data_IF_701899346358
#
_entry.id   IF_701899346358
#
_cell.length_a   1.000
_cell.length_b   1.000
_cell.length_c   1.000
_cell.angle_alpha   90.00
_cell.angle_beta   90.00
_cell.angle_gamma   90.00
#
_symmetry.space_group_name_H-M   'P 1'
#
loop_
_entity.id
_entity.type
_entity.pdbx_description
1 polymer ?
#
# COMPACT_ATOMS: atom_id res chain seq x y z
N UNK A 1 -19.50 2.88 -34.96
CA UNK A 1 -19.27 1.77 -34.46
C UNK A 1 -18.16 1.89 -33.03
N UNK A 2 -19.03 1.78 -31.98
CA UNK A 2 -18.28 2.20 -30.00
C UNK A 2 -17.10 0.87 -30.59
N UNK A 3 -16.03 1.48 -30.21
CA UNK A 3 -14.73 0.29 -30.17
C UNK A 3 -14.66 -0.07 -28.47
N UNK A 4 -15.49 -1.16 -28.10
CA UNK A 4 -15.19 -1.56 -26.77
C UNK A 4 -13.31 -1.53 -26.66
N UNK A 5 -13.14 -0.71 -25.83
CA UNK A 5 -11.68 -0.70 -25.25
C UNK A 5 -11.54 -2.14 -24.62
N UNK A 6 -11.31 -3.36 -24.93
CA UNK A 6 -10.72 -4.63 -23.82
C UNK A 6 -9.73 -3.77 -22.95
N UNK A 7 -9.93 -3.76 -21.98
CA UNK A 7 -8.86 -3.67 -20.72
C UNK A 7 -7.80 -4.36 -20.96
N UNK A 8 -6.50 -3.69 -20.60
CA UNK A 8 -5.41 -4.44 -20.87
C UNK A 8 -5.11 -5.33 -19.60
N UNK A 9 -4.68 -6.55 -20.15
CA UNK A 9 -4.56 -7.58 -19.01
C UNK A 9 -2.98 -7.51 -18.39
N UNK A 10 -3.21 -6.95 -17.01
CA UNK A 10 -1.82 -7.13 -16.23
C UNK A 10 -1.22 -5.45 -15.58
N UNK A 11 -2.44 -4.25 -15.72
CA UNK A 11 -2.43 -3.04 -14.54
C UNK A 11 -2.85 -2.97 -13.55
N UNK A 12 -3.12 -4.22 -12.68
CA UNK A 12 -3.79 -3.85 -10.99
C UNK A 12 -2.74 -3.07 -10.68
N UNK A 13 -2.33 -2.14 -11.06
CA UNK A 13 -1.39 -0.85 -10.40
C UNK A 13 -1.91 0.58 -10.32
N UNK A 14 -2.15 1.51 -9.00
CA UNK A 14 -2.56 2.59 -9.11
C UNK A 14 -1.30 3.33 -8.48
N UNK A 15 -1.07 5.01 -9.09
CA UNK A 15 -0.14 5.56 -8.75
C UNK A 15 -1.49 6.26 -7.72
N UNK A 16 -0.89 6.93 -6.51
CA UNK A 16 -1.47 7.78 -5.61
C UNK A 16 -0.42 8.19 -4.67
N UNK A 17 -0.74 9.84 -4.84
CA UNK A 17 -0.20 11.02 -4.24
C UNK A 17 -0.57 10.56 -2.57
N UNK A 18 0.92 10.19 -1.68
CA UNK A 18 0.90 9.75 -0.50
C UNK A 18 1.88 10.61 0.22
N UNK A 19 1.19 11.65 1.42
CA UNK A 19 1.94 12.91 1.43
C UNK A 19 3.05 13.88 0.59
N UNK A 20 2.24 14.12 -0.26
CA UNK A 20 2.65 14.74 -1.58
C UNK A 20 3.77 14.05 -2.40
N UNK A 21 4.23 12.77 -2.35
CA UNK A 21 4.70 11.65 -3.25
C UNK A 21 3.87 10.90 -3.65
N UNK A 22 4.45 10.75 -4.99
CA UNK A 22 3.56 9.74 -5.92
C UNK A 22 4.38 8.16 -5.95
N UNK A 23 3.27 7.37 -5.29
CA UNK A 23 3.95 5.87 -5.02
C UNK A 23 2.77 4.85 -5.94
N UNK A 24 3.92 4.39 -6.58
CA UNK A 24 2.90 2.84 -7.48
C UNK A 24 2.18 1.82 -6.48
N UNK A 25 1.09 1.69 -6.26
CA UNK A 25 0.64 0.68 -5.65
C UNK A 25 -0.31 -0.38 -6.64
N UNK A 26 -0.15 -1.67 -5.73
CA UNK A 26 -0.66 -2.66 -6.36
C UNK A 26 -2.20 -2.80 -5.75
N UNK A 27 -3.17 -3.40 -6.54
CA UNK A 27 -4.17 -3.30 -5.67
C UNK A 27 -4.52 -4.63 -5.81
N UNK A 28 -4.63 -5.30 -4.32
CA UNK A 28 -4.95 -6.66 -4.56
C UNK A 28 -6.00 -6.66 -3.75
N UNK A 29 -7.19 -7.80 -4.07
CA UNK A 29 -8.56 -8.01 -3.39
C UNK A 29 -7.99 -8.74 -2.51
N UNK A 30 -7.23 -10.27 -2.39
CA UNK A 30 -7.00 -10.85 -2.03
C UNK A 30 -6.14 -10.57 -0.90
N UNK A 31 -5.84 -9.66 -0.62
CA UNK A 31 -5.61 -8.56 0.56
C UNK A 31 -6.21 -8.34 1.84
N UNK A 32 -6.33 -8.61 3.04
CA UNK A 32 -7.12 -7.62 4.02
C UNK A 32 -6.43 -6.56 4.83
N UNK A 33 -5.47 -5.90 4.16
CA UNK A 33 -4.57 -5.02 4.90
C UNK A 33 -3.84 -4.31 3.50
N UNK A 34 -3.59 -2.78 4.18
CA UNK A 34 -2.34 -2.59 2.96
C UNK A 34 -1.09 -2.53 3.64
N UNK A 35 -0.34 -2.19 3.07
CA UNK A 35 0.98 -2.52 3.01
C UNK A 35 1.92 -1.88 2.49
N UNK A 36 2.85 -1.17 3.58
CA UNK A 36 4.14 -0.42 2.99
C UNK A 36 5.45 -1.19 3.24
N UNK A 37 6.78 -1.22 2.52
CA UNK A 37 7.94 -1.33 3.28
C UNK A 37 8.71 -0.19 3.99
N UNK A 38 9.47 -0.11 4.85
CA UNK A 38 10.17 0.50 5.89
C UNK A 38 10.41 1.77 4.85
N UNK A 39 11.23 1.48 3.73
CA UNK A 39 12.24 2.03 2.80
C UNK A 39 11.03 2.99 2.22
N UNK A 40 10.05 2.84 1.81
CA UNK A 40 9.24 3.74 1.24
C UNK A 40 8.20 4.88 2.27
N UNK A 41 7.87 4.05 3.17
CA UNK A 41 7.37 4.67 4.72
C UNK A 41 8.52 6.08 5.14
N UNK A 42 9.63 6.22 5.08
CA UNK A 42 10.42 6.90 5.24
C UNK A 42 10.85 7.44 4.45
N UNK A 43 10.29 7.55 3.02
CA UNK A 43 10.16 8.68 2.02
C UNK A 43 9.11 9.42 1.97
N UNK A 44 8.05 8.85 2.80
CA UNK A 44 6.57 9.29 2.82
C UNK A 44 6.56 10.61 4.25
N UNK A 45 7.78 10.08 5.23
CA UNK A 45 6.68 10.64 6.32
C UNK A 45 8.23 10.43 7.55
N UNK A 46 8.34 11.36 8.26
CA UNK A 46 9.52 11.77 9.45
C UNK A 46 8.69 11.26 10.61
N UNK A 47 7.98 10.43 10.80
CA UNK A 47 7.07 9.91 11.99
C UNK A 47 7.86 8.99 12.63
N UNK A 48 8.10 8.93 13.77
CA UNK A 48 8.18 7.25 14.12
C UNK A 48 7.20 6.74 14.41
N UNK A 49 7.70 4.91 13.46
CA UNK A 49 5.98 3.82 13.84
C UNK A 49 5.64 4.15 15.01
N UNK A 50 5.00 3.99 15.15
CA UNK A 50 4.20 3.44 16.36
C UNK A 50 4.18 1.85 16.26
N UNK A 51 4.95 1.00 17.04
CA UNK A 51 5.17 -0.61 17.15
C UNK A 51 3.81 -1.57 17.27
N UNK A 52 3.59 -2.03 16.52
CA UNK A 52 2.16 -2.96 16.29
C UNK A 52 2.43 -4.63 16.64
N UNK A 53 1.97 -5.23 17.30
CA UNK A 53 2.24 -6.68 17.75
C UNK A 53 1.25 -7.46 16.71
N UNK A 54 0.69 -6.62 15.84
CA UNK A 54 -0.10 -7.28 14.83
C UNK A 54 0.65 -8.58 14.09
N UNK A 55 0.52 -10.09 13.51
CA UNK A 55 1.22 -10.82 13.01
C UNK A 55 0.31 -11.23 11.74
N UNK A 56 1.48 -10.42 10.61
CA UNK A 56 1.21 -10.29 9.24
C UNK A 56 1.62 -12.02 8.96
N UNK A 57 0.61 -12.40 8.18
CA UNK A 57 0.86 -14.01 7.39
C UNK A 57 0.85 -13.89 6.16
N UNK A 58 1.80 -13.72 5.18
CA UNK A 58 1.72 -13.86 3.54
C UNK A 58 1.06 -15.13 3.34
N UNK A 59 0.22 -14.99 2.47
CA UNK A 59 -0.18 -16.36 1.42
C UNK A 59 0.44 -17.42 0.82
N UNK A 60 2.01 -16.81 0.83
CA UNK A 60 3.02 -17.85 0.65
C UNK A 60 3.30 -18.29 1.75
N UNK A 61 3.16 -17.94 2.65
CA UNK A 61 3.72 -18.82 4.24
C UNK A 61 5.18 -17.86 4.11
N UNK A 62 5.59 -17.47 3.98
CA UNK A 62 6.74 -15.89 4.25
C UNK A 62 6.32 -15.46 5.50
N UNK A 63 6.97 -15.55 6.33
CA UNK A 63 7.13 -14.40 7.69
C UNK A 63 7.30 -13.11 6.96
N UNK A 64 6.55 -12.29 7.04
CA UNK A 64 7.07 -10.59 6.92
C UNK A 64 6.66 -10.12 8.53
N UNK A 65 8.67 -9.78 8.51
CA UNK A 65 8.34 -8.94 10.31
C UNK A 65 8.12 -7.22 9.80
N UNK A 66 6.93 -7.13 10.38
CA UNK A 66 5.88 -6.31 10.99
C UNK A 66 6.27 -5.52 12.16
N UNK A 67 6.70 -4.17 11.57
CA UNK A 67 7.52 -2.91 12.28
C UNK A 67 6.51 -1.73 13.54
N UNK A 68 5.16 -1.98 12.34
CA UNK A 68 4.39 -0.97 13.28
C UNK A 68 3.14 -0.83 12.20
N UNK A 69 2.24 0.32 12.64
CA UNK A 69 1.29 0.73 11.35
C UNK A 69 1.25 1.92 11.35
N UNK A 70 0.58 2.38 10.15
CA UNK A 70 0.57 4.42 10.09
C UNK A 70 -0.69 4.56 9.71
N UNK A 71 -1.55 5.74 9.70
CA UNK A 71 -2.27 6.59 9.13
C UNK A 71 -1.84 7.63 8.17
N UNK A 72 -2.02 7.10 6.76
CA UNK A 72 -1.16 8.26 5.95
C UNK A 72 -2.41 8.96 4.88
N UNK A 73 -2.52 10.01 4.61
CA UNK A 73 -2.73 10.30 4.00
C UNK A 73 -2.98 10.97 2.28
N UNK A 74 -3.88 9.84 1.61
CA UNK A 74 -4.19 9.80 0.38
C UNK A 74 -4.95 10.35 -0.61
N UNK A 75 -4.57 11.14 -1.69
CA UNK A 75 -5.22 11.60 -2.73
C UNK A 75 -5.65 10.70 -3.64
N UNK A 76 -7.11 10.32 -3.55
CA UNK A 76 -7.61 9.73 -5.09
C UNK A 76 -8.99 10.51 -5.48
N UNK A 77 -8.53 11.01 -6.95
CA UNK A 77 -9.73 11.66 -7.71
C UNK A 77 -9.60 13.30 -7.02
N UNK A 78 -10.62 13.66 -6.43
CA UNK A 78 -10.33 15.29 -5.87
C UNK A 78 -10.84 14.99 -4.04
N UNK A 79 -10.59 13.82 -3.65
CA UNK A 79 -10.65 13.48 -2.20
C UNK A 79 -9.61 13.08 -1.29
N UNK A 80 -9.14 13.52 -0.22
CA UNK A 80 -8.28 12.93 -0.08
C UNK A 80 -9.04 12.02 1.72
N UNK A 81 -8.49 10.85 1.88
CA UNK A 81 -8.95 9.50 2.32
C UNK A 81 -7.51 9.40 3.26
N UNK A 82 -7.88 8.69 4.49
CA UNK A 82 -6.92 8.53 4.97
C UNK A 82 -7.11 6.85 5.47
N UNK A 83 -5.78 6.20 5.20
CA UNK A 83 -5.88 4.77 4.80
C UNK A 83 -4.71 4.20 6.01
N UNK A 84 -4.83 3.12 6.52
CA UNK A 84 -3.96 2.51 7.78
C UNK A 84 -3.07 1.46 6.74
N UNK A 85 -1.44 1.75 6.94
CA UNK A 85 -0.96 0.92 6.26
C UNK A 85 -0.26 0.10 7.04
N UNK A 86 0.23 -1.03 7.36
CA UNK A 86 1.09 -2.29 7.96
C UNK A 86 2.54 -1.70 7.19
N UNK A 87 2.97 -1.57 7.92
CA UNK A 87 4.79 -0.98 7.91
C UNK A 87 5.70 -1.79 8.10
N UNK A 88 6.46 -2.76 6.64
CA UNK A 88 7.08 -4.01 6.98
C UNK A 88 8.46 -3.59 7.04
N UNK A 89 9.51 -4.23 7.24
CA UNK A 89 10.86 -4.61 7.18
C UNK A 89 11.70 -5.07 5.71
N UNK A 90 10.68 -5.72 5.14
CA UNK A 90 10.95 -6.58 3.61
C UNK A 90 10.46 -5.60 2.73
N UNK A 91 11.49 -5.28 1.71
CA UNK A 91 11.35 -4.46 0.36
C UNK A 91 10.48 -5.21 -0.60
N UNK A 92 8.88 -5.03 -0.41
CA UNK A 92 8.00 -5.63 -0.76
C UNK A 92 7.72 -4.28 -1.88
N UNK A 93 6.58 -4.25 -2.99
CA UNK A 93 5.42 -3.91 -3.60
C UNK A 93 4.19 -3.38 -2.72
N UNK A 94 4.72 -2.19 -2.31
CA UNK A 94 3.15 -1.58 -1.99
C UNK A 94 1.73 -2.21 -2.47
N UNK A 95 1.14 -2.50 -1.36
CA UNK A 95 -0.32 -3.14 -1.64
C UNK A 95 -1.40 -2.19 -1.26
N UNK A 96 -2.16 -2.34 -1.88
CA UNK A 96 -3.35 -1.76 -1.39
C UNK A 96 -4.74 -2.79 -1.23
N UNK A 97 -5.18 -3.18 -0.10
CA UNK A 97 -5.95 -4.34 0.08
C UNK A 97 -7.62 -4.04 0.34
N UNK A 98 -8.42 -4.69 0.37
CA UNK A 98 -10.20 -4.23 1.07
C UNK A 98 -10.02 -3.70 2.48
#
# INVERSE_FOLDING_TARGET
MVKEQKPPADNWHIDLPINDTLVKLKLDTGADCNILSKSIYNALSEERLKHSKTKLVSYTRHGVTMLGKQQLLVLHGDKYHILEFQIVEADLVPVVGL
#
